data_IF_736793683029
#
_entry.id   IF_736793683029
#
_cell.length_a   1.000
_cell.length_b   1.000
_cell.length_c   1.000
_cell.angle_alpha   90.00
_cell.angle_beta   90.00
_cell.angle_gamma   90.00
#
_symmetry.space_group_name_H-M   'P 1'
#
loop_
_entity.id
_entity.type
_entity.pdbx_description
1 polymer ?
#
# COMPACT_ATOMS: atom_id res chain seq x y z
N UNK A 1 2.87 6.45 31.93
CA UNK A 1 4.07 6.85 30.88
C UNK A 1 3.53 6.38 29.36
N UNK A 2 2.74 7.29 28.90
CA UNK A 2 2.12 6.64 27.33
C UNK A 2 3.39 6.37 26.73
N UNK A 3 3.24 4.80 26.28
CA UNK A 3 4.68 4.59 24.91
C UNK A 3 4.63 5.70 24.09
N UNK A 4 5.64 6.49 23.81
CA UNK A 4 6.07 6.72 22.19
C UNK A 4 5.90 6.51 21.01
N UNK A 5 6.74 5.04 21.00
CA UNK A 5 6.83 4.66 20.14
C UNK A 5 6.12 2.98 20.08
N UNK A 6 5.43 2.42 18.65
CA UNK A 6 4.16 1.62 18.53
C UNK A 6 4.66 0.78 17.20
N UNK A 7 5.29 -0.06 17.37
CA UNK A 7 5.76 -1.31 15.91
C UNK A 7 4.91 -2.23 15.88
N UNK A 8 3.99 -2.50 14.49
CA UNK A 8 3.91 -3.40 13.65
C UNK A 8 4.67 -4.28 12.51
N UNK A 9 4.20 -5.81 12.72
CA UNK A 9 5.23 -6.44 11.76
C UNK A 9 3.64 -7.58 11.36
N UNK A 10 3.22 -8.15 10.26
CA UNK A 10 1.89 -8.34 9.56
C UNK A 10 3.17 -9.07 8.31
N UNK A 11 2.17 -10.60 8.13
CA UNK A 11 2.91 -11.53 7.02
C UNK A 11 2.23 -12.55 6.89
N UNK A 12 1.82 -12.87 5.46
CA UNK A 12 1.04 -13.84 4.79
C UNK A 12 1.90 -14.64 4.02
N UNK A 13 1.76 -16.10 4.02
CA UNK A 13 2.27 -16.90 2.93
C UNK A 13 0.37 -17.79 2.29
N UNK A 14 0.86 -17.76 1.27
CA UNK A 14 -0.27 -18.16 0.44
C UNK A 14 0.34 -19.45 -0.57
N UNK A 15 0.05 -20.66 0.02
CA UNK A 15 0.41 -22.10 -0.96
C UNK A 15 -0.66 -22.83 -1.39
N UNK A 16 -0.24 -23.46 -2.38
CA UNK A 16 -1.50 -24.95 -2.27
C UNK A 16 -1.94 -24.95 -4.29
N UNK A 17 -3.17 -24.78 -4.54
CA UNK A 17 -3.36 -24.50 -6.15
C UNK A 17 -3.99 -23.45 -6.57
N UNK A 18 -4.46 -22.87 -7.38
CA UNK A 18 -5.07 -22.21 -7.89
C UNK A 18 -5.36 -22.38 -9.12
N UNK A 19 -6.72 -22.81 -9.72
CA UNK A 19 -7.04 -23.00 -10.84
C UNK A 19 -6.24 -24.11 -11.76
N UNK A 20 -5.73 -25.64 -10.99
CA UNK A 20 -4.48 -26.16 -10.95
C UNK A 20 -2.99 -26.11 -10.93
N UNK A 21 -2.92 -24.69 -10.79
CA UNK A 21 -1.10 -24.09 -11.21
C UNK A 21 -0.33 -24.14 -9.66
N UNK A 22 0.10 -24.81 -9.53
CA UNK A 22 1.00 -24.54 -7.94
C UNK A 22 1.07 -22.98 -7.81
N UNK A 23 0.65 -22.33 -6.81
CA UNK A 23 0.85 -21.22 -5.62
C UNK A 23 1.56 -20.85 -4.43
N UNK A 24 2.34 -20.06 -5.14
CA UNK A 24 3.77 -19.51 -3.81
C UNK A 24 3.70 -18.16 -3.95
N UNK A 25 3.50 -17.75 -2.90
CA UNK A 25 3.13 -15.93 -2.89
C UNK A 25 3.06 -15.78 -1.53
N UNK A 26 3.88 -14.71 -1.11
CA UNK A 26 3.88 -13.91 0.06
C UNK A 26 3.51 -12.06 0.23
N UNK A 27 2.75 -11.55 1.09
CA UNK A 27 2.55 -10.44 1.86
C UNK A 27 3.37 -10.46 3.12
N UNK A 28 4.46 -9.17 3.43
CA UNK A 28 4.95 -8.72 4.70
C UNK A 28 4.58 -7.00 4.52
N UNK A 29 3.97 -6.63 5.77
CA UNK A 29 4.21 -5.23 6.20
C UNK A 29 4.89 -5.00 7.41
N UNK A 30 5.37 -3.32 7.33
CA UNK A 30 5.60 -3.19 8.42
C UNK A 30 5.67 -2.02 8.86
N UNK A 31 5.55 -1.43 9.92
CA UNK A 31 5.22 0.10 10.57
C UNK A 31 5.89 0.36 11.74
N UNK A 32 6.11 1.66 12.20
CA UNK A 32 6.71 2.11 13.39
C UNK A 32 5.60 3.66 13.27
N UNK A 33 5.27 3.61 14.67
CA UNK A 33 4.41 4.50 15.06
C UNK A 33 5.24 5.60 15.99
N UNK A 34 5.50 6.97 15.95
CA UNK A 34 6.07 7.65 16.77
C UNK A 34 5.67 8.68 17.13
N UNK A 35 4.76 8.95 18.67
CA UNK A 35 3.89 10.03 19.25
C UNK A 35 5.28 11.39 19.64
N UNK A 36 5.22 12.16 19.02
CA UNK A 36 6.41 13.41 18.75
C UNK A 36 5.40 13.85 20.49
N UNK A 37 4.96 14.75 20.40
CA UNK A 37 3.49 15.30 21.52
C UNK A 37 2.68 14.80 21.41
N UNK A 38 1.96 14.92 22.07
CA UNK A 38 0.15 14.98 22.17
C UNK A 38 -0.94 14.91 20.75
N UNK A 39 -0.57 15.89 20.39
CA UNK A 39 -1.15 16.09 19.18
C UNK A 39 -0.63 15.73 17.76
N UNK A 40 1.21 15.48 17.98
CA UNK A 40 1.33 15.19 16.77
C UNK A 40 2.00 13.66 16.60
N UNK A 41 1.52 13.09 15.86
CA UNK A 41 2.28 11.44 15.25
C UNK A 41 2.56 11.19 13.89
N UNK A 42 3.48 10.28 13.78
CA UNK A 42 4.55 10.37 13.06
C UNK A 42 4.07 8.81 12.70
N UNK A 43 3.96 8.41 11.50
CA UNK A 43 4.40 6.47 11.32
C UNK A 43 5.09 6.21 10.10
N UNK A 44 5.75 5.49 10.23
CA UNK A 44 6.72 5.06 8.54
C UNK A 44 5.87 3.41 8.20
N UNK A 45 5.65 3.46 6.80
CA UNK A 45 5.37 2.09 6.50
C UNK A 45 6.12 1.40 5.45
N UNK A 46 6.11 0.33 5.55
CA UNK A 46 6.36 -0.63 4.46
C UNK A 46 5.40 -1.83 4.12
N UNK A 47 4.84 -2.00 2.87
CA UNK A 47 4.32 -2.94 2.46
C UNK A 47 4.71 -3.41 1.42
N UNK A 48 5.15 -4.89 1.52
CA UNK A 48 4.95 -5.72 0.39
C UNK A 48 4.51 -7.04 -0.35
N UNK A 49 3.53 -6.79 -1.25
CA UNK A 49 3.07 -7.42 -2.26
C UNK A 49 3.91 -8.55 -3.08
N UNK A 50 3.76 -9.68 -3.11
CA UNK A 50 4.92 -10.49 -4.01
C UNK A 50 4.25 -10.54 -5.29
N UNK A 51 4.60 -10.54 -6.35
CA UNK A 51 4.61 -10.45 -7.68
C UNK A 51 4.93 -11.55 -8.32
N UNK A 52 4.67 -11.46 -10.02
CA UNK A 52 5.74 -12.25 -11.01
C UNK A 52 5.91 -11.37 -12.26
N UNK A 53 7.05 -11.13 -12.19
CA UNK A 53 7.52 -10.33 -14.22
C UNK A 53 6.40 -10.85 -15.35
N UNK A 54 6.26 -10.15 -15.83
CA UNK A 54 5.66 -10.15 -17.19
C UNK A 54 6.23 -10.70 -18.27
N UNK A 55 7.83 -11.35 -18.08
CA UNK A 55 8.41 -11.98 -18.56
C UNK A 55 8.81 -13.51 -18.26
N UNK A 56 7.64 -13.73 -17.04
CA UNK A 56 7.46 -15.27 -16.36
C UNK A 56 6.64 -15.89 -16.91
N UNK A 57 7.46 -17.31 -17.84
CA UNK A 57 6.74 -18.02 -18.75
C UNK A 57 6.03 -19.25 -17.86
N UNK A 58 6.46 -18.79 -16.33
CA UNK A 58 6.38 -20.05 -15.11
C UNK A 58 4.37 -20.04 -15.28
N UNK A 59 4.39 -21.63 -14.59
CA UNK A 59 2.88 -21.83 -14.68
C UNK A 59 2.40 -21.37 -13.21
N UNK A 60 3.67 -21.04 -12.25
CA UNK A 60 3.00 -20.91 -10.66
C UNK A 60 2.66 -19.09 -10.44
N UNK A 61 1.60 -19.60 -9.68
CA UNK A 61 1.33 -18.44 -9.22
C UNK A 61 2.04 -17.37 -8.22
N UNK A 62 2.55 -16.50 -8.74
CA UNK A 62 3.59 -15.84 -7.33
C UNK A 62 3.00 -14.14 -6.79
N UNK A 63 1.90 -14.37 -7.69
CA UNK A 63 1.61 -12.92 -7.06
C UNK A 63 0.46 -13.22 -6.02
N UNK A 64 0.86 -12.83 -4.70
CA UNK A 64 -0.44 -12.78 -3.69
C UNK A 64 -1.76 -11.52 -3.85
N UNK A 65 -2.49 -12.60 -3.55
CA UNK A 65 -3.80 -12.02 -3.76
C UNK A 65 -4.67 -11.65 -2.60
N UNK A 66 -4.77 -10.78 -1.62
CA UNK A 66 -5.90 -10.63 -0.64
C UNK A 66 -6.90 -11.21 -0.66
N UNK A 67 -7.55 -12.13 -0.23
CA UNK A 67 -8.99 -12.91 -0.29
C UNK A 67 -9.79 -12.28 0.67
N UNK A 68 -9.52 -11.08 1.72
CA UNK A 68 -10.09 -10.54 3.07
C UNK A 68 -9.67 -9.25 3.52
N UNK A 69 -9.08 -8.86 2.17
CA UNK A 69 -8.79 -7.05 2.14
C UNK A 69 -9.84 -6.43 1.89
N UNK A 70 -9.93 -5.15 2.34
CA UNK A 70 -10.48 -3.83 2.09
C UNK A 70 -9.95 -2.85 1.10
N UNK A 71 -11.09 -2.35 0.52
CA UNK A 71 -10.51 -0.75 -0.62
C UNK A 71 -10.58 0.13 0.31
N UNK A 72 -9.75 1.22 -0.20
CA UNK A 72 -9.33 2.25 0.27
C UNK A 72 -8.69 2.44 1.77
N UNK A 73 -8.35 0.98 1.91
CA UNK A 73 -7.27 1.27 3.69
C UNK A 73 -5.98 0.66 3.11
N UNK A 74 -5.49 0.32 1.86
CA UNK A 74 -4.16 0.11 1.81
C UNK A 74 -3.84 0.33 0.44
N UNK A 75 -2.18 0.84 0.65
CA UNK A 75 -1.25 1.04 -0.86
C UNK A 75 -2.23 2.14 -1.68
N UNK A 76 -2.84 3.46 -1.05
CA UNK A 76 -3.58 4.27 -1.79
C UNK A 76 -4.68 4.68 -1.14
N UNK A 77 -5.45 6.14 -1.43
CA UNK A 77 -7.01 5.94 -1.45
C UNK A 77 -7.59 6.20 -2.85
N UNK A 78 -6.70 6.24 -4.02
CA UNK A 78 -6.66 6.44 -5.06
C UNK A 78 -7.32 5.01 -6.21
N UNK A 79 -7.22 3.98 -5.14
CA UNK A 79 -7.34 2.22 -5.40
C UNK A 79 -6.54 1.69 -7.14
N UNK A 80 -5.55 2.54 -6.94
CA UNK A 80 -4.66 1.93 -8.22
C UNK A 80 -4.12 0.40 -8.19
N UNK A 81 -4.11 0.50 -6.53
CA UNK A 81 -3.09 -1.13 -6.20
C UNK A 81 -4.31 -1.75 -5.33
N UNK A 82 -5.72 -1.40 -5.65
CA UNK A 82 -6.78 -2.21 -4.54
C UNK A 82 -6.72 -3.78 -4.57
N UNK A 83 -7.14 -4.24 -3.60
CA UNK A 83 -7.71 -5.79 -3.40
C UNK A 83 -8.54 -6.51 -4.35
N UNK A 84 -7.70 -7.63 -4.63
CA UNK A 84 -8.27 -8.39 -6.20
C UNK A 84 -7.39 -7.50 -7.20
N UNK A 85 -6.64 -6.78 -7.32
CA UNK A 85 -6.25 -6.39 -8.66
C UNK A 85 -4.79 -7.04 -8.76
N UNK A 86 -4.43 -7.80 -7.61
CA UNK A 86 -3.14 -8.40 -7.93
C UNK A 86 -3.31 -10.06 -8.63
N UNK A 87 -3.99 -10.45 -9.03
CA UNK A 87 -3.85 -11.98 -9.77
C UNK A 87 -3.01 -11.55 -10.75
N UNK A 88 -1.46 -12.49 -11.18
CA UNK A 88 -1.16 -12.19 -12.03
C UNK A 88 0.30 -11.03 -11.94
N UNK A 89 -0.30 -10.30 -10.93
CA UNK A 89 0.22 -8.95 -11.30
C UNK A 89 1.87 -9.04 -11.03
N UNK A 90 2.75 -8.29 -11.48
CA UNK A 90 4.19 -7.90 -10.71
C UNK A 90 4.59 -7.77 -9.53
N UNK A 91 3.09 -7.45 -8.36
CA UNK A 91 3.36 -7.13 -7.09
C UNK A 91 3.38 -5.62 -6.85
N UNK A 92 3.45 -5.23 -5.49
CA UNK A 92 3.95 -4.06 -5.35
C UNK A 92 5.09 -3.76 -4.12
N UNK A 93 5.66 -2.73 -3.64
CA UNK A 93 6.20 -2.46 -2.84
C UNK A 93 5.60 -1.11 -2.52
N UNK A 94 5.18 -0.54 -1.18
CA UNK A 94 4.34 0.92 -1.05
C UNK A 94 5.33 1.18 0.43
N UNK A 95 6.14 2.77 0.03
CA UNK A 95 6.66 2.97 1.11
C UNK A 95 5.90 3.82 1.12
N UNK A 96 5.15 4.48 2.65
CA UNK A 96 4.50 5.19 3.10
C UNK A 96 5.02 6.04 4.24
N UNK A 97 4.63 7.13 4.29
CA UNK A 97 4.82 8.39 5.68
C UNK A 97 3.82 8.82 6.45
N UNK A 98 3.11 8.43 7.60
CA UNK A 98 1.99 9.45 7.94
C UNK A 98 2.42 10.29 8.95
N UNK A 99 1.63 11.67 8.66
CA UNK A 99 1.68 13.20 9.72
C UNK A 99 0.44 13.07 9.74
N UNK A 100 0.48 12.90 11.15
CA UNK A 100 -1.23 13.26 11.87
C UNK A 100 -0.88 14.28 13.03
N UNK A 101 -1.93 15.27 12.69
CA UNK A 101 -1.85 16.32 13.22
C UNK A 101 -3.19 16.41 13.95
N UNK A 102 -3.20 16.71 15.62
CA UNK A 102 -5.06 16.91 16.05
C UNK A 102 -5.02 18.15 16.50
N UNK A 103 -6.17 18.93 16.57
CA UNK A 103 -6.41 20.30 17.02
C UNK A 103 -7.44 19.98 17.41
N UNK A 104 -8.00 20.28 18.94
CA UNK A 104 -9.23 19.90 20.02
C UNK A 104 -9.85 18.81 18.86
N UNK A 105 -11.08 19.04 18.35
CA UNK A 105 -11.95 18.57 17.60
C UNK A 105 -11.76 18.00 16.06
N UNK A 106 -10.30 18.68 15.83
CA UNK A 106 -10.18 18.11 14.44
C UNK A 106 -8.69 17.34 14.63
N UNK A 107 -8.50 17.02 13.36
CA UNK A 107 -7.02 16.53 12.66
C UNK A 107 -7.63 16.15 11.44
N UNK A 108 -5.65 16.68 10.79
CA UNK A 108 -5.28 16.43 9.44
C UNK A 108 -4.43 15.46 9.26
N UNK A 109 -4.61 14.37 8.18
CA UNK A 109 -3.35 13.38 7.80
C UNK A 109 -2.68 13.63 6.89
N UNK A 110 -1.45 13.46 6.39
CA UNK A 110 -0.60 13.54 5.21
C UNK A 110 -0.27 12.17 5.20
N UNK A 111 -0.12 11.42 4.15
CA UNK A 111 0.41 9.99 3.76
C UNK A 111 0.82 10.42 2.27
N UNK A 112 2.25 10.84 1.88
CA UNK A 112 2.81 10.77 0.77
C UNK A 112 3.19 8.68 0.81
N UNK A 113 2.80 8.37 -0.31
CA UNK A 113 3.43 6.73 -0.71
C UNK A 113 4.59 6.57 -1.73
N UNK A 114 5.67 6.18 -1.88
CA UNK A 114 5.84 5.78 -3.14
C UNK A 114 6.38 4.19 -3.32
N UNK A 115 5.17 4.46 -4.34
CA UNK A 115 4.94 2.58 -5.50
C UNK A 115 6.24 1.79 -6.13
N UNK A 116 6.50 0.62 -5.69
CA UNK A 116 7.70 0.30 -6.88
C UNK A 116 6.85 -1.38 -7.05
N UNK A 117 7.31 -1.68 -8.72
CA UNK A 117 6.86 -2.99 -8.37
C UNK A 117 7.94 -4.21 -7.68
N UNK A 118 7.19 -5.36 -7.01
CA UNK A 118 8.29 -6.41 -6.59
C UNK A 118 8.71 -6.96 -7.25
N UNK A 119 8.11 -7.88 -8.68
CA UNK A 119 8.61 -8.11 -9.57
C UNK A 119 9.49 -7.46 -11.00
N UNK A 120 10.33 -7.66 -11.58
CA UNK A 120 11.16 -7.03 -12.79
C UNK A 120 9.89 -6.50 -13.73
N UNK A 121 9.79 -5.67 -14.72
CA UNK A 121 9.17 -5.23 -15.92
C UNK A 121 9.64 -5.47 -16.79
N UNK A 122 9.28 -6.09 -17.91
CA UNK A 122 9.96 -5.92 -19.21
C UNK A 122 9.20 -4.68 -19.89
N UNK A 123 9.71 -4.81 -21.41
CA UNK A 123 9.35 -3.73 -22.27
C UNK A 123 10.23 -4.25 -23.52
N UNK A 124 9.43 -5.20 -24.64
CA UNK A 124 10.23 -5.23 -25.73
C UNK A 124 12.05 -6.31 -25.39
N UNK A 125 11.76 -6.87 -24.51
CA UNK A 125 12.75 -7.42 -23.82
C UNK A 125 13.82 -6.51 -23.10
N UNK A 126 13.75 -5.26 -22.73
CA UNK A 126 14.63 -4.63 -22.01
C UNK A 126 13.69 -4.75 -20.93
N UNK A 127 14.44 -4.44 -19.55
CA UNK A 127 13.87 -4.11 -18.32
C UNK A 127 13.69 -2.77 -17.86
N UNK A 128 12.72 -2.40 -17.68
CA UNK A 128 12.11 -1.45 -17.13
C UNK A 128 12.28 -0.66 -15.80
N UNK A 129 12.13 0.59 -15.48
CA UNK A 129 12.30 1.11 -14.10
C UNK A 129 10.96 0.49 -13.36
N UNK A 130 11.94 0.36 -12.07
CA UNK A 130 10.58 -0.84 -10.71
C UNK A 130 9.65 0.77 -10.38
N UNK A 131 9.88 1.93 -10.43
CA UNK A 131 8.52 2.70 -10.10
C UNK A 131 7.69 2.91 -10.43
N UNK A 132 6.37 2.83 -10.06
CA UNK A 132 5.27 3.08 -10.45
C UNK A 132 4.40 4.49 -10.39
N UNK A 133 5.24 4.71 -9.28
CA UNK A 133 4.30 6.36 -9.13
C UNK A 133 4.78 6.71 -7.31
N UNK A 134 4.18 8.04 -7.48
CA UNK A 134 3.97 8.62 -5.90
C UNK A 134 2.76 8.80 -5.76
N UNK A 135 1.78 8.93 -5.08
CA UNK A 135 0.79 9.25 -3.92
C UNK A 135 0.72 10.42 -3.14
N UNK A 136 0.30 11.11 -3.07
CA UNK A 136 -0.20 12.42 -1.49
C UNK A 136 -1.59 12.05 -0.91
N UNK A 137 -1.54 11.26 -0.10
CA UNK A 137 -3.35 11.74 0.55
C UNK A 137 -3.08 12.23 1.49
N UNK A 138 -4.41 13.40 1.44
CA UNK A 138 -4.74 14.79 2.62
C UNK A 138 -6.05 13.99 3.19
N UNK A 139 -6.39 13.73 4.48
CA UNK A 139 -7.28 13.58 5.33
C UNK A 139 -8.04 14.58 6.36
N UNK A 140 -8.80 15.81 5.95
CA UNK A 140 -9.45 15.61 7.28
C UNK A 140 -10.76 15.57 8.06
N UNK A 141 -10.38 15.11 9.25
CA UNK A 141 -11.21 14.71 10.10
C UNK A 141 -12.04 16.00 11.07
N UNK A 142 -13.20 16.33 11.49
CA UNK A 142 -13.89 16.93 12.47
C UNK A 142 -14.72 16.60 12.93
N UNK A 143 -14.64 16.24 14.65
CA UNK A 143 -15.74 15.86 15.65
C UNK A 143 -16.50 16.85 15.95
N UNK A 144 -18.29 16.43 15.35
CA UNK A 144 -18.89 17.62 15.61
C UNK A 144 -19.56 17.86 17.51
N UNK A 145 -20.04 16.28 17.28
CA UNK A 145 -20.37 15.74 18.65
C UNK A 145 -20.07 14.41 18.75
N UNK A 146 -20.58 13.94 20.60
CA UNK A 146 -20.09 12.52 20.35
C UNK A 146 -20.98 11.24 19.35
N UNK A 147 -20.48 10.55 18.41
CA UNK A 147 -21.49 9.78 17.69
C UNK A 147 -21.22 10.29 16.27
N UNK A 148 -21.25 11.30 16.06
CA UNK A 148 -21.13 12.11 14.93
C UNK A 148 -19.52 12.39 14.17
N UNK A 149 -19.10 13.03 13.31
CA UNK A 149 -17.88 13.20 12.79
C UNK A 149 -18.13 13.14 11.27
N UNK A 150 -17.51 14.72 10.54
CA UNK A 150 -17.51 14.37 9.25
C UNK A 150 -15.99 14.41 8.97
N UNK A 151 -15.69 13.36 7.58
CA UNK A 151 -14.39 13.06 6.93
C UNK A 151 -14.70 13.86 5.71
N UNK A 152 -13.20 13.95 5.22
CA UNK A 152 -13.34 14.93 3.62
C UNK A 152 -11.46 14.21 3.36
N UNK A 153 -11.27 14.52 2.40
CA UNK A 153 -10.34 13.95 1.86
C UNK A 153 -10.20 14.58 0.17
N UNK A 154 -8.49 14.26 0.00
CA UNK A 154 -8.40 14.62 -1.24
C UNK A 154 -6.98 14.22 -1.78
N UNK A 155 -6.86 12.99 -2.39
CA UNK A 155 -5.61 12.02 -3.37
C UNK A 155 -5.23 13.01 -4.83
N UNK A 156 -3.75 12.09 -4.94
CA UNK A 156 -3.33 12.55 -6.05
C UNK A 156 -2.23 11.83 -6.21
N UNK A 157 -2.22 10.93 -7.54
CA UNK A 157 -0.90 10.36 -8.04
C UNK A 157 -0.59 10.53 -9.42
N UNK A 158 0.70 10.14 -9.32
CA UNK A 158 1.55 11.06 -10.02
C UNK A 158 2.51 9.60 -10.72
N UNK A 159 1.59 9.00 -11.73
CA UNK A 159 1.97 7.83 -12.26
C UNK A 159 3.48 7.95 -13.24
N UNK A 160 3.98 6.37 -13.37
CA UNK A 160 5.49 6.69 -14.21
C UNK A 160 4.43 5.93 -15.61
N UNK A 161 5.61 5.98 -16.63
CA UNK A 161 5.60 5.48 -17.84
C UNK A 161 5.34 3.88 -17.67
N UNK A 162 6.27 3.32 -16.51
CA UNK A 162 6.22 1.82 -16.21
C UNK A 162 5.25 1.21 -15.24
N UNK A 163 4.36 2.14 -14.72
CA UNK A 163 2.93 1.78 -14.29
C UNK A 163 2.03 2.10 -15.61
N UNK A 164 2.07 2.71 -16.80
CA UNK A 164 1.00 2.33 -17.57
C UNK A 164 1.20 1.52 -18.87
N UNK A 165 2.43 0.38 -18.64
CA UNK A 165 2.67 -0.97 -19.15
C UNK A 165 2.22 -2.08 -18.46
N UNK A 166 1.36 -1.68 -17.33
CA UNK A 166 0.48 -2.59 -16.24
C UNK A 166 -0.69 -2.98 -16.50
N UNK A 167 -1.12 -1.68 -17.03
CA UNK A 167 -2.90 -1.33 -17.54
C UNK A 167 -3.43 -2.61 -18.62
#
# INVERSE_FOLDING_TARGET
SKKKIKAGVETYIQTGKIAGNKALSYYAQANLDYQWIEKLMTSIGVAYISGKSNNDNSTTVKSFNPFYGTNHKFNGFMDYFYVVNHNNSVGLIDFNVDVLYKIKKASLKLTPHVFLSAADIYKNGEQEKRLLGTELDLTFAYKIFDGFSIESGYSQMFGTSSMELLK
#
